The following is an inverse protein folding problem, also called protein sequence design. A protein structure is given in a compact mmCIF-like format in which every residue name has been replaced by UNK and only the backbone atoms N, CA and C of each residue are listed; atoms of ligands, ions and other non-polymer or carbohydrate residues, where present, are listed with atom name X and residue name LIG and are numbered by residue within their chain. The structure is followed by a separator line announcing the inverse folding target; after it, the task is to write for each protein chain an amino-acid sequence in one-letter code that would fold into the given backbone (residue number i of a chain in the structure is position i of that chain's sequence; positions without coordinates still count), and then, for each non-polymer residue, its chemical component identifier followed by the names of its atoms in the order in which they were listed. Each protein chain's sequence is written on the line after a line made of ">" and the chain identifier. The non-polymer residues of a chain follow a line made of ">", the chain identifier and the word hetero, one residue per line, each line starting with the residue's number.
data_IF_575125083179
#
_entry.id   IF_575125083179
#
_cell.length_a   1.000
_cell.length_b   1.000
_cell.length_c   1.000
_cell.angle_alpha   90.00
_cell.angle_beta   90.00
_cell.angle_gamma   90.00
#
_symmetry.space_group_name_H-M   'P 1'
#
loop_
_entity.id
_entity.type
_entity.pdbx_description
1 polymer ?
#
# COMPACT_ATOMS: atom_id res chain seq x y z
N UNK A 1 6.59 19.83 -26.07
CA UNK A 1 6.66 18.67 -24.89
C UNK A 1 5.71 18.49 -23.61
N UNK A 2 5.00 19.41 -23.61
CA UNK A 2 4.10 19.31 -22.20
C UNK A 2 3.67 17.89 -21.62
N UNK A 3 3.03 17.38 -23.14
CA UNK A 3 1.82 15.99 -22.76
C UNK A 3 2.93 14.68 -22.23
N UNK A 4 3.85 15.10 -22.34
CA UNK A 4 5.21 13.77 -22.33
C UNK A 4 5.53 14.04 -20.94
N UNK A 5 5.38 14.70 -20.59
CA UNK A 5 5.64 15.22 -18.58
C UNK A 5 4.87 14.78 -18.03
N UNK A 6 3.41 15.40 -18.45
CA UNK A 6 1.83 15.38 -17.95
C UNK A 6 1.80 13.74 -17.54
N UNK A 7 2.24 12.97 -18.62
CA UNK A 7 2.04 11.43 -18.66
C UNK A 7 2.96 10.45 -18.09
N UNK A 8 3.99 11.21 -17.34
CA UNK A 8 5.35 10.56 -16.65
C UNK A 8 4.68 11.21 -15.06
N UNK A 9 3.84 12.22 -14.62
CA UNK A 9 3.15 12.60 -13.62
C UNK A 9 2.75 11.77 -13.54
N UNK A 10 1.68 11.13 -14.52
CA UNK A 10 0.64 10.33 -13.62
C UNK A 10 0.91 8.95 -13.54
N UNK A 11 2.33 8.60 -14.65
CA UNK A 11 2.73 7.23 -14.22
C UNK A 11 3.46 7.28 -12.71
N UNK A 12 3.94 8.13 -12.17
CA UNK A 12 5.05 8.41 -10.73
C UNK A 12 3.65 8.44 -9.45
N UNK A 13 2.79 9.04 -10.18
CA UNK A 13 1.35 9.14 -9.17
C UNK A 13 0.91 7.69 -8.66
N UNK A 14 0.45 6.80 -9.98
CA UNK A 14 0.08 5.73 -9.90
C UNK A 14 1.21 4.79 -8.98
N UNK A 15 2.37 4.97 -9.55
CA UNK A 15 3.59 3.89 -8.69
C UNK A 15 3.44 4.70 -7.14
N UNK A 16 3.28 5.45 -6.67
CA UNK A 16 3.16 6.71 -5.31
C UNK A 16 2.54 6.20 -4.77
N UNK A 17 1.19 5.18 -5.35
CA UNK A 17 0.33 4.59 -4.74
C UNK A 17 1.09 3.76 -3.19
N UNK A 18 1.34 4.52 -2.01
CA UNK A 18 2.16 3.53 -1.06
C UNK A 18 0.84 2.20 -0.85
N UNK A 19 1.69 0.82 -1.04
CA UNK A 19 0.82 -0.28 -0.71
C UNK A 19 0.96 -0.18 0.80
N UNK A 20 -0.04 -0.45 1.34
CA UNK A 20 -0.08 -0.63 2.91
C UNK A 20 0.26 -1.82 2.77
N UNK A 21 1.68 -2.33 3.82
CA UNK A 21 2.01 -3.45 3.98
C UNK A 21 0.73 -4.73 4.64
N UNK A 22 0.28 -5.14 3.68
CA UNK A 22 -0.73 -6.46 4.56
C UNK A 22 0.37 -7.33 5.41
N UNK A 23 -0.86 -7.47 6.74
CA UNK A 23 -0.04 -8.67 7.53
C UNK A 23 -1.15 -9.68 7.49
N UNK A 24 -1.13 -10.81 7.33
CA UNK A 24 -2.06 -11.76 7.61
C UNK A 24 -1.82 -12.47 9.06
N UNK A 25 -2.77 -12.73 10.27
CA UNK A 25 -3.03 -13.56 11.21
C UNK A 25 -3.62 -14.58 11.16
N UNK A 26 -3.36 -15.27 11.74
CA UNK A 26 -4.35 -16.64 12.10
C UNK A 26 -5.40 -16.20 13.77
N UNK A 27 -6.52 -16.15 13.62
CA UNK A 27 -7.72 -16.08 14.58
C UNK A 27 -7.02 -17.01 16.14
N UNK A 28 -6.66 -16.20 17.37
CA UNK A 28 -5.89 -16.64 18.28
C UNK A 28 -4.20 -16.59 18.66
N UNK A 29 -3.82 -16.28 17.58
CA UNK A 29 -2.23 -16.11 17.11
C UNK A 29 -2.09 -14.63 17.38
N UNK A 30 -0.81 -14.14 17.42
CA UNK A 30 0.08 -13.26 17.79
C UNK A 30 0.42 -12.24 16.85
N UNK A 31 0.00 -11.25 16.67
CA UNK A 31 -0.07 -10.49 14.64
C UNK A 31 1.20 -9.52 15.62
N UNK A 32 2.45 -9.43 14.95
CA UNK A 32 3.44 -7.99 14.79
C UNK A 32 3.18 -7.33 13.65
N UNK A 33 3.35 -6.08 13.90
CA UNK A 33 2.64 -5.31 12.71
C UNK A 33 4.11 -4.31 12.74
N UNK A 34 4.58 -4.17 11.34
CA UNK A 34 6.47 -3.23 11.19
C UNK A 34 5.66 -2.17 11.49
N UNK A 35 6.69 -0.95 12.12
CA UNK A 35 6.43 0.57 11.94
C UNK A 35 7.52 0.67 10.82
N UNK A 36 6.99 0.92 9.26
CA UNK A 36 7.73 0.68 8.14
C UNK A 36 8.63 1.85 8.10
N UNK A 37 9.94 2.27 8.73
CA UNK A 37 10.19 3.04 8.56
C UNK A 37 12.43 2.38 8.26
N UNK A 38 12.99 2.47 7.36
CA UNK A 38 13.93 2.14 7.28
C UNK A 38 15.09 3.11 8.54
N UNK A 39 16.00 2.28 9.12
CA UNK A 39 16.42 2.97 10.23
C UNK A 39 15.75 3.74 11.66
N UNK A 40 14.56 3.17 11.63
CA UNK A 40 13.82 4.46 12.59
C UNK A 40 14.80 4.19 13.72
N UNK A 41 15.78 3.53 14.07
CA UNK A 41 16.53 4.13 15.27
C UNK A 41 17.59 5.51 15.20
N UNK A 42 18.09 5.71 13.82
CA UNK A 42 18.85 6.42 13.31
C UNK A 42 18.31 7.97 13.41
N UNK A 43 16.65 7.65 12.85
CA UNK A 43 15.58 9.49 13.06
C UNK A 43 16.02 9.59 14.50
N UNK A 44 16.05 11.22 14.11
CA UNK A 44 15.55 11.99 15.18
C UNK A 44 14.30 12.10 15.24
N UNK A 45 13.82 11.43 16.67
CA UNK A 45 12.03 11.53 16.73
C UNK A 45 11.98 11.73 18.73
N UNK A 46 10.91 12.67 18.66
CA UNK A 46 10.35 12.91 20.10
C UNK A 46 9.78 11.39 20.51
N UNK A 47 8.97 10.70 19.78
CA UNK A 47 8.15 9.62 20.23
C UNK A 47 7.38 9.26 19.23
N UNK A 48 6.99 7.59 19.18
CA UNK A 48 6.48 6.96 18.25
C UNK A 48 4.87 6.40 19.13
N UNK A 49 3.88 6.69 18.00
CA UNK A 49 2.37 6.32 18.55
C UNK A 49 1.97 5.70 17.16
N UNK A 50 0.96 4.35 18.22
CA UNK A 50 0.12 3.71 17.36
C UNK A 50 -1.43 3.88 16.98
N UNK A 51 -1.89 3.93 16.46
CA UNK A 51 -3.14 4.14 16.37
C UNK A 51 -4.29 2.91 15.03
N UNK A 52 -5.46 2.87 15.83
CA UNK A 52 -6.35 2.00 14.72
C UNK A 52 -6.97 2.89 14.26
N UNK A 53 -7.32 2.72 12.92
CA UNK A 53 -7.86 3.80 11.76
C UNK A 53 -9.63 3.43 11.84
N UNK A 54 -10.02 3.84 11.91
CA UNK A 54 -11.64 3.70 11.86
C UNK A 54 -11.93 4.56 10.57
N UNK A 55 -13.08 4.44 9.82
CA UNK A 55 -13.57 4.98 8.94
C UNK A 55 -13.83 6.79 9.13
N UNK A 56 -13.76 7.27 10.48
CA UNK A 56 -14.14 8.54 11.05
C UNK A 56 -13.28 9.13 12.11
N UNK A 57 -12.07 8.57 12.35
CA UNK A 57 -11.53 8.31 13.80
C UNK A 57 -10.28 7.74 13.70
N UNK A 58 -9.14 7.97 14.95
CA UNK A 58 -8.04 7.38 14.75
C UNK A 58 -8.14 6.66 16.73
N UNK A 59 -8.28 5.75 16.69
CA UNK A 59 -8.08 5.01 18.18
C UNK A 59 -6.53 4.98 18.46
N UNK A 60 -6.21 5.83 19.74
CA UNK A 60 -4.93 5.35 19.96
C UNK A 60 -4.25 4.08 20.78
N UNK A 61 -3.39 3.73 20.64
CA UNK A 61 -3.41 1.71 21.43
C UNK A 61 -2.26 2.34 22.07
N UNK A 62 -1.04 2.73 21.68
CA UNK A 62 0.19 2.60 22.68
C UNK A 62 1.13 3.75 22.20
N UNK A 63 1.86 5.06 23.11
CA UNK A 63 3.05 6.08 22.82
C UNK A 63 4.11 5.57 23.35
N UNK A 64 5.58 5.78 22.62
CA UNK A 64 6.72 5.62 23.71
C UNK A 64 7.50 7.05 23.31
N UNK A 65 7.87 7.54 24.33
CA UNK A 65 8.78 8.49 23.96
C UNK A 65 10.11 8.27 24.29
N UNK A 66 10.94 8.71 22.93
CA UNK A 66 12.24 7.94 22.85
C UNK A 66 13.34 8.12 24.15
N UNK A 67 12.87 9.54 24.71
CA UNK A 67 14.40 10.25 25.90
C UNK A 67 14.03 9.38 27.48
N UNK A 68 12.24 8.93 27.32
CA UNK A 68 12.41 8.63 28.67
C UNK A 68 12.09 6.78 28.35
N UNK A 69 12.20 6.60 27.30
CA UNK A 69 11.62 4.89 27.57
C UNK A 69 10.69 4.63 28.20
N UNK A 70 9.52 5.39 28.11
CA UNK A 70 8.03 5.30 29.15
C UNK A 70 7.08 5.15 28.05
N UNK A 71 6.45 3.71 28.13
CA UNK A 71 5.41 3.75 27.53
C UNK A 71 4.15 3.83 28.11
N UNK A 72 3.20 4.81 27.28
CA UNK A 72 1.64 5.39 28.08
C UNK A 72 0.97 4.46 27.10
N UNK A 73 -0.36 3.63 27.47
CA UNK A 73 -1.06 3.02 26.85
C UNK A 73 -2.32 4.11 26.59
N UNK A 74 -3.23 4.26 25.96
CA UNK A 74 -4.46 4.91 25.38
C UNK A 74 -5.29 3.52 25.84
N UNK A 75 -6.31 4.43 26.03
CA UNK A 75 -7.82 3.07 25.79
C UNK A 75 -8.08 2.29 24.54
N UNK A 76 -7.06 1.69 24.45
CA UNK A 76 -7.23 0.43 23.50
C UNK A 76 -8.10 -0.57 24.57
N UNK A 77 -8.98 -1.47 23.68
CA UNK A 77 -9.53 -2.44 24.43
C UNK A 77 -8.98 -3.81 24.49
N UNK A 78 -7.81 -4.10 24.01
CA UNK A 78 -6.75 -5.10 23.96
C UNK A 78 -5.52 -4.70 24.23
N UNK A 79 -4.84 -5.83 25.22
CA UNK A 79 -3.66 -6.02 25.33
C UNK A 79 -2.40 -5.56 24.38
N UNK A 80 -1.56 -4.69 24.70
CA UNK A 80 -0.90 -3.97 23.24
C UNK A 80 0.55 -4.12 24.01
N UNK A 81 1.49 -4.11 23.14
CA UNK A 81 2.64 -3.84 23.56
C UNK A 81 3.63 -3.67 22.10
N UNK A 82 5.08 -2.86 22.64
CA UNK A 82 6.06 -2.80 21.64
C UNK A 82 6.63 -4.11 21.28
N UNK A 83 6.88 -4.39 20.07
CA UNK A 83 8.08 -4.98 19.99
C UNK A 83 9.49 -4.69 19.26
N UNK A 84 10.01 -5.36 18.34
CA UNK A 84 11.28 -4.88 17.96
C UNK A 84 10.99 -3.72 16.86
N UNK A 85 11.65 -2.68 16.97
CA UNK A 85 11.67 -1.54 16.01
C UNK A 85 10.70 -1.32 16.37
N UNK A 86 9.93 -0.79 17.27
CA UNK A 86 8.74 -0.14 17.77
C UNK A 86 7.18 -0.75 16.91
N UNK A 87 7.97 -1.85 16.81
CA UNK A 87 6.61 -3.02 16.10
C UNK A 87 5.51 -3.10 17.12
N UNK A 88 4.10 -3.11 16.65
CA UNK A 88 2.90 -3.04 17.36
C UNK A 88 2.78 -4.71 17.54
N UNK A 89 2.71 -5.14 18.87
CA UNK A 89 2.55 -6.59 19.34
C UNK A 89 1.03 -6.70 19.82
N UNK A 90 0.31 -7.19 18.93
CA UNK A 90 -1.08 -7.80 19.27
C UNK A 90 -0.94 -9.57 19.81
N UNK A 91 -1.71 -9.96 20.74
CA UNK A 91 -1.60 -11.12 20.92
C UNK A 91 -3.13 -11.43 21.14
N UNK A 92 -3.03 -12.98 20.40
CA UNK A 92 -4.67 -13.62 20.50
C UNK A 92 -5.84 -12.55 19.86
N UNK A 93 -4.85 -12.49 18.35
CA UNK A 93 -6.10 -11.79 17.57
C UNK A 93 -7.09 -12.24 17.24
N UNK A 94 -7.99 -11.86 16.77
CA UNK A 94 -9.50 -11.73 16.66
C UNK A 94 -9.86 -11.11 15.17
N UNK A 95 -10.73 -11.70 14.24
CA UNK A 95 -10.73 -10.93 13.08
C UNK A 95 -11.34 -9.35 13.36
N UNK A 96 -11.96 -9.08 14.32
CA UNK A 96 -12.42 -7.78 15.20
C UNK A 96 -10.77 -7.00 14.70
N UNK A 97 -9.91 -7.68 15.04
CA UNK A 97 -8.83 -6.84 14.81
C UNK A 97 -8.33 -6.46 13.83
N UNK A 98 -8.79 -6.88 12.55
CA UNK A 98 -8.39 -6.51 11.40
C UNK A 98 -8.89 -4.95 10.90
N UNK A 99 -8.03 -4.74 9.83
CA UNK A 99 -8.51 -3.15 9.89
C UNK A 99 -7.14 -2.59 9.88
N UNK A 100 -7.03 -0.84 9.55
CA UNK A 100 -5.71 -0.16 9.26
C UNK A 100 -5.25 0.22 10.53
N UNK A 101 -3.81 0.41 10.54
CA UNK A 101 -2.92 0.40 11.45
C UNK A 101 -2.21 1.82 11.14
N UNK A 102 -2.37 2.34 12.27
CA UNK A 102 -0.97 3.96 11.45
C UNK A 102 -0.21 3.93 12.44
N UNK A 103 1.96 3.30 12.20
CA UNK A 103 2.85 3.98 13.06
C UNK A 103 2.91 5.42 12.69
N UNK A 104 2.72 6.85 13.69
CA UNK A 104 3.31 7.87 13.35
C UNK A 104 4.03 8.21 14.49
N UNK A 105 4.98 9.17 13.72
CA UNK A 105 6.74 8.74 14.02
C UNK A 105 6.63 10.80 14.87
N UNK A 106 6.82 11.12 15.69
CA UNK A 106 6.71 12.93 15.98
C UNK A 106 8.01 13.15 16.06
N UNK A 107 8.07 14.00 14.92
CA UNK A 107 9.82 14.26 14.79
C UNK A 107 9.93 15.22 15.88
N UNK A 108 11.53 15.06 16.19
CA UNK A 108 12.23 16.47 16.92
C UNK A 108 12.25 18.00 16.15
N UNK A 109 12.21 19.02 17.18
CA UNK A 109 12.03 20.35 16.57
C UNK A 109 13.02 20.43 15.24
N UNK A 110 12.14 20.92 14.33
CA UNK A 110 12.67 21.39 13.17
C UNK A 110 12.95 19.96 12.18
N UNK A 111 12.36 18.77 12.43
CA UNK A 111 11.82 17.78 11.80
C UNK A 111 10.39 17.85 11.54
N UNK A 112 10.11 16.83 10.20
CA UNK A 112 8.99 16.36 9.68
C UNK A 112 8.05 15.14 10.08
N UNK A 113 6.89 15.63 11.07
CA UNK A 113 6.20 14.02 11.24
C UNK A 113 5.92 13.43 10.16
N UNK A 114 5.61 11.74 10.68
CA UNK A 114 5.53 11.25 9.69
C UNK A 114 4.83 9.50 9.94
N UNK A 115 3.90 8.99 8.41
CA UNK A 115 2.87 8.51 9.20
C UNK A 115 3.13 7.21 8.23
N UNK A 116 3.14 5.82 9.08
CA UNK A 116 3.10 4.64 8.00
C UNK A 116 2.39 3.61 8.27
N UNK A 117 1.50 3.13 7.15
CA UNK A 117 0.10 2.51 7.39
C UNK A 117 0.45 0.81 7.15
N UNK A 118 -0.19 0.25 8.13
CA UNK A 118 -0.44 -1.33 7.81
C UNK A 118 -1.64 -1.56 7.79
N UNK A 119 -1.64 -2.50 7.03
CA UNK A 119 -3.48 -3.14 6.89
C UNK A 119 -3.29 -4.97 7.06
N UNK A 120 -3.96 -5.24 8.63
CA UNK A 120 -4.04 -6.22 9.31
C UNK A 120 -4.77 -6.95 9.32
N UNK A 121 -5.27 -8.28 8.42
CA UNK A 121 -5.91 -9.07 7.90
C UNK A 121 -5.70 -10.39 8.99
N UNK A 122 -7.08 -10.53 9.54
CA UNK A 122 -6.99 -11.93 10.56
C UNK A 122 -7.88 -12.68 9.95
N UNK A 123 -7.51 -14.34 9.99
CA UNK A 123 -8.87 -15.28 9.29
C UNK A 123 -9.50 -15.41 10.52
N UNK A 124 -10.41 -15.93 9.96
CA UNK A 124 -11.95 -16.27 10.84
C UNK A 124 -11.36 -17.47 11.89
N UNK A 125 -11.89 -17.59 12.91
CA UNK A 125 -11.86 -18.40 13.86
C UNK A 125 -12.48 -19.96 13.72
N UNK A 126 -11.72 -20.43 13.23
CA UNK A 126 -12.39 -21.62 12.71
C UNK A 126 -12.30 -22.82 14.04
N UNK A 127 -13.48 -22.60 14.73
CA UNK A 127 -14.15 -23.35 15.81
C UNK A 127 -13.88 -24.85 15.34
N UNK A 128 -13.29 -25.73 16.20
CA UNK A 128 -13.27 -27.12 16.00
C UNK A 128 -14.69 -27.81 16.07
N UNK A 129 -15.57 -27.69 14.65
CA UNK A 129 -17.09 -28.43 15.12
C UNK A 129 -16.13 -29.46 14.35
N UNK A 130 -16.45 -30.91 14.69
CA UNK A 130 -16.39 -31.78 14.97
C UNK A 130 -16.11 -32.44 13.07
N UNK A 131 -15.00 -32.61 12.68
CA UNK A 131 -14.50 -33.10 11.28
C UNK A 131 -16.13 -33.79 10.57
N UNK A 132 -16.67 -32.98 9.74
CA UNK A 132 -17.55 -33.85 8.58
C UNK A 132 -16.50 -33.54 7.64
N UNK A 133 -16.33 -34.06 6.71
CA UNK A 133 -15.89 -34.03 5.29
C UNK A 133 -16.39 -33.10 4.52
N UNK A 134 -16.20 -31.70 4.62
CA UNK A 134 -17.04 -30.89 3.41
C UNK A 134 -17.70 -31.69 2.09
N UNK A 135 -18.84 -31.63 1.38
CA UNK A 135 -18.94 -32.37 0.12
C UNK A 135 -18.08 -31.29 -0.50
N UNK A 136 -17.25 -32.09 -1.66
CA UNK A 136 -16.36 -31.16 -2.04
C UNK A 136 -17.36 -30.59 -3.10
N UNK A 137 -17.31 -29.21 -2.79
CA UNK A 137 -17.83 -28.26 -3.94
C UNK A 137 -16.75 -28.26 -5.13
N UNK A 138 -17.03 -28.59 -6.13
CA UNK A 138 -16.51 -28.64 -7.31
C UNK A 138 -15.74 -27.23 -7.27
N UNK A 139 -14.57 -26.74 -6.98
CA UNK A 139 -13.67 -25.57 -7.37
C UNK A 139 -14.03 -25.19 -8.80
N UNK A 140 -14.82 -24.28 -8.80
CA UNK A 140 -14.70 -23.22 -10.11
C UNK A 140 -13.81 -23.00 -10.73
N UNK A 141 -12.67 -24.42 -10.90
CA UNK A 141 -11.58 -23.13 -11.87
C UNK A 141 -12.10 -22.55 -12.71
N UNK A 142 -11.83 -20.57 -12.90
CA UNK A 142 -11.95 -20.54 -13.89
C UNK A 142 -11.17 -20.90 -14.94
N UNK A 143 -11.47 -21.19 -15.57
CA UNK A 143 -10.51 -21.70 -17.03
C UNK A 143 -9.68 -20.85 -17.27
N UNK A 144 -8.51 -21.01 -17.31
CA UNK A 144 -6.68 -20.46 -17.36
C UNK A 144 -6.95 -19.74 -18.87
N UNK A 145 -7.86 -20.29 -19.58
CA UNK A 145 -8.47 -19.47 -20.88
C UNK A 145 -8.94 -18.08 -20.89
N UNK A 146 -9.45 -18.01 -19.80
CA UNK A 146 -10.42 -16.55 -19.55
C UNK A 146 -8.71 -15.36 -18.81
N UNK A 147 -8.37 -16.18 -18.40
CA UNK A 147 -6.88 -15.10 -17.51
C UNK A 147 -5.97 -14.85 -18.85
N UNK A 148 -5.64 -16.11 -19.81
CA UNK A 148 -4.78 -16.04 -20.92
C UNK A 148 -5.40 -14.90 -21.86
N UNK A 149 -6.90 -14.97 -22.32
CA UNK A 149 -7.79 -14.32 -22.93
C UNK A 149 -7.39 -12.77 -22.86
N UNK A 150 -7.62 -12.35 -20.88
CA UNK A 150 -7.15 -10.67 -20.46
C UNK A 150 -6.33 -10.49 -21.02
N UNK A 151 -4.91 -11.26 -20.84
CA UNK A 151 -3.73 -10.80 -21.04
C UNK A 151 -3.48 -10.55 -22.78
N UNK A 152 -4.01 -11.27 -23.69
CA UNK A 152 -3.86 -11.03 -25.02
C UNK A 152 -4.46 -10.21 -25.62
N UNK A 153 -5.52 -9.62 -24.99
CA UNK A 153 -6.19 -8.38 -25.11
C UNK A 153 -5.79 -6.74 -24.93
N UNK A 154 -4.94 -6.92 -23.91
CA UNK A 154 -4.46 -6.16 -23.22
C UNK A 154 -3.00 -5.76 -23.97
N UNK A 155 -2.29 -6.60 -24.28
CA UNK A 155 -0.89 -6.72 -25.12
C UNK A 155 -1.48 -6.18 -26.81
N UNK A 156 -2.39 -6.36 -26.97
CA UNK A 156 -3.18 -6.22 -28.24
C UNK A 156 -3.55 -4.40 -27.95
N UNK A 157 -4.24 -4.34 -27.62
CA UNK A 157 -4.38 -2.32 -27.09
C UNK A 157 -3.48 -1.90 -26.66
N UNK A 158 -1.85 -2.31 -26.15
CA UNK A 158 -0.76 -1.07 -26.32
C UNK A 158 -0.41 -1.74 -28.08
N UNK A 159 -0.17 -2.56 -28.30
CA UNK A 159 0.72 -2.56 -29.63
C UNK A 159 -0.62 -1.20 -30.70
N UNK A 160 -1.63 -1.52 -30.90
CA UNK A 160 -2.08 -0.56 -31.44
C UNK A 160 -1.90 0.75 -31.21
N UNK A 161 -2.11 1.01 -29.69
CA UNK A 161 -2.20 2.89 -29.17
C UNK A 161 -0.18 3.06 -29.78
N UNK A 162 0.19 2.00 -29.78
CA UNK A 162 2.14 2.57 -30.08
C UNK A 162 1.80 2.55 -31.58
N UNK A 163 1.47 2.13 -32.37
CA UNK A 163 1.33 2.29 -33.97
C UNK A 163 0.72 3.68 -34.13
N UNK A 164 -0.33 3.91 -33.56
CA UNK A 164 -1.22 5.42 -33.58
C UNK A 164 -0.09 6.27 -33.66
N UNK A 165 0.36 6.10 -32.32
CA UNK A 165 1.59 7.01 -31.83
C UNK A 165 2.45 7.60 -32.48
N UNK A 166 3.05 6.30 -33.31
CA UNK A 166 4.30 6.74 -34.44
C UNK A 166 3.75 7.23 -35.62
N UNK A 167 2.81 6.85 -35.86
CA UNK A 167 1.63 7.33 -36.82
C UNK A 167 1.89 9.09 -36.85
N UNK A 168 1.49 9.23 -35.47
CA UNK A 168 0.83 10.84 -35.46
C UNK A 168 2.37 11.47 -35.45
N UNK A 169 3.07 10.70 -34.71
CA UNK A 169 4.12 11.43 -34.70
C UNK A 169 4.70 12.09 -35.77
N UNK A 170 4.87 10.52 -37.10
CA UNK A 170 5.40 10.73 -38.35
C UNK A 170 4.68 11.63 -39.06
N UNK A 171 3.47 11.90 -39.08
CA UNK A 171 2.68 12.99 -39.49
C UNK A 171 3.08 14.47 -39.29
N UNK A 172 2.87 15.01 -37.54
CA UNK A 172 3.46 15.77 -37.34
C UNK A 172 5.11 16.13 -37.72
N UNK A 173 5.41 15.48 -38.08
CA UNK A 173 6.41 15.72 -38.47
C UNK A 173 6.96 16.05 -39.86
N UNK A 174 6.55 14.94 -40.67
CA UNK A 174 6.10 15.04 -42.33
C UNK A 174 5.84 17.05 -42.18
N UNK A 175 4.51 17.21 -41.98
CA UNK A 175 3.80 18.46 -41.95
C UNK A 175 4.65 19.41 -41.54
N UNK A 176 5.71 19.38 -39.94
CA UNK A 176 7.01 20.33 -40.38
C UNK A 176 7.99 20.63 -41.32
N UNK A 177 8.26 19.37 -41.36
CA UNK A 177 9.33 19.48 -42.63
C UNK A 177 9.04 20.52 -44.07
N UNK A 178 7.56 20.32 -44.51
CA UNK A 178 7.21 20.91 -45.78
C UNK A 178 6.72 22.58 -45.44
N UNK A 179 6.62 22.63 -43.89
CA UNK A 179 6.60 24.28 -43.70
C UNK A 179 7.62 24.75 -43.20
N UNK A 180 8.99 24.32 -43.30
CA UNK A 180 10.63 24.62 -43.05
C UNK A 180 10.55 25.39 -44.23
N UNK A 181 10.75 24.07 -45.52
CA UNK A 181 10.94 24.41 -46.74
C UNK A 181 10.53 25.71 -47.51
N UNK A 182 9.13 25.97 -46.85
CA UNK A 182 8.07 26.81 -47.64
C UNK A 182 8.89 28.16 -47.30
N UNK A 183 9.47 28.51 -45.97
CA UNK A 183 9.49 29.49 -45.25
C UNK A 183 11.31 29.79 -45.86
N UNK A 184 12.35 28.90 -46.59
CA UNK A 184 13.39 29.27 -47.17
C UNK A 184 13.29 29.90 -48.41
N UNK A 185 12.19 29.94 -48.76
CA UNK A 185 12.10 30.58 -50.26
C UNK A 185 11.49 32.24 -50.64
N UNK A 186 11.56 32.96 -49.23
CA UNK A 186 11.27 33.88 -48.94
C UNK A 186 12.51 34.94 -48.72
#
# INVERSE_FOLDING_TARGET
>A
MPQLAFFIKLLLVYYTTQRAAGIQAVCGGDASLPCLYEDIESIAFISVAWYKLNNQSKNGILRRKKRENVTSAYRFARPAAFGDKYSLMLRNVTPEDSGKYDCSLSADIGGTNRNSLVDLTVQDCVTPTTWSPPPSEPVKELPILWSILGYVTVGLVKVVLSIICIWVISVITSRRSKRRERRGFL
#
